data_IF_952792203489
#
_entry.id   IF_952792203489
#
_cell.length_a   1.000
_cell.length_b   1.000
_cell.length_c   1.000
_cell.angle_alpha   90.00
_cell.angle_beta   90.00
_cell.angle_gamma   90.00
#
_symmetry.space_group_name_H-M   'P 1'
#
loop_
_entity.id
_entity.type
_entity.pdbx_description
1 polymer ?
#
# COMPACT_ATOMS: atom_id res chain seq x y z
N UNK A 1 16.75 9.02 -26.06
CA UNK A 1 15.91 9.48 -25.21
C UNK A 1 16.34 10.14 -23.86
N UNK A 2 15.59 11.93 -23.60
CA UNK A 2 15.85 12.28 -22.85
C UNK A 2 15.12 12.75 -21.68
N UNK A 3 15.32 13.12 -20.64
CA UNK A 3 14.80 13.78 -19.81
C UNK A 3 13.69 14.50 -19.91
N UNK A 4 13.27 15.69 -20.74
CA UNK A 4 12.22 15.94 -21.04
C UNK A 4 11.48 15.24 -21.61
N UNK A 5 11.72 14.27 -22.40
CA UNK A 5 10.78 12.72 -23.11
C UNK A 5 9.95 12.55 -22.16
N UNK A 6 10.79 11.79 -20.90
CA UNK A 6 10.45 11.10 -19.94
C UNK A 6 9.61 11.82 -18.82
N UNK A 7 10.01 13.32 -18.76
CA UNK A 7 8.92 13.82 -17.85
C UNK A 7 7.44 13.89 -18.65
N UNK A 8 7.61 14.60 -19.64
CA UNK A 8 6.44 14.69 -20.68
C UNK A 8 5.54 13.18 -20.34
N UNK A 9 5.97 12.41 -20.95
CA UNK A 9 5.08 10.94 -20.86
C UNK A 9 4.60 10.94 -19.28
N UNK A 10 5.42 11.05 -18.28
CA UNK A 10 5.14 10.80 -16.92
C UNK A 10 4.30 11.65 -16.52
N UNK A 11 4.23 13.39 -16.63
CA UNK A 11 3.33 14.10 -16.35
C UNK A 11 1.62 13.67 -16.96
N UNK A 12 1.97 13.53 -18.63
CA UNK A 12 0.44 12.89 -19.09
C UNK A 12 -0.22 11.71 -18.54
N UNK A 13 0.53 10.65 -17.84
CA UNK A 13 0.35 9.67 -16.88
C UNK A 13 -0.59 9.77 -15.84
N UNK A 14 0.07 10.67 -15.22
CA UNK A 14 -0.04 11.46 -13.71
C UNK A 14 -1.17 12.51 -13.72
N UNK A 15 -1.26 12.90 -15.04
CA UNK A 15 -2.59 14.00 -14.50
C UNK A 15 -3.55 13.69 -15.68
N UNK A 16 -3.40 12.51 -16.49
CA UNK A 16 -4.76 12.12 -17.38
C UNK A 16 -5.17 12.56 -18.29
N UNK A 17 -4.12 13.50 -18.59
CA UNK A 17 -4.10 14.18 -20.29
C UNK A 17 -3.09 15.50 -20.93
N UNK A 18 -2.91 15.28 -22.14
CA UNK A 18 -2.07 16.10 -22.64
C UNK A 18 -2.03 17.74 -22.32
N UNK A 19 -3.44 18.16 -22.34
CA UNK A 19 -3.51 19.16 -21.61
C UNK A 19 -3.50 19.88 -20.68
N UNK A 20 -3.65 18.63 -19.38
CA UNK A 20 -2.96 19.10 -18.07
C UNK A 20 -1.68 19.29 -17.74
N UNK A 21 -1.05 18.04 -18.56
CA UNK A 21 0.62 17.85 -18.07
C UNK A 21 0.97 19.09 -19.31
N UNK A 22 0.73 20.02 -19.87
CA UNK A 22 1.34 21.07 -20.74
C UNK A 22 1.18 21.38 -19.62
N UNK A 23 0.28 21.92 -19.04
CA UNK A 23 0.40 23.40 -17.88
C UNK A 23 1.40 23.45 -16.99
N UNK A 24 1.09 22.00 -16.37
CA UNK A 24 2.46 21.60 -14.99
C UNK A 24 3.30 21.83 -15.76
N UNK A 25 4.10 20.85 -16.85
CA UNK A 25 5.02 21.10 -17.49
C UNK A 25 5.74 22.49 -17.79
N UNK A 26 4.43 23.58 -18.17
CA UNK A 26 5.18 24.76 -18.81
C UNK A 26 4.91 25.05 -20.11
N UNK A 27 5.19 23.68 -21.03
CA UNK A 27 4.86 23.66 -22.42
C UNK A 27 3.36 23.59 -23.30
N UNK A 28 3.65 23.93 -24.51
CA UNK A 28 2.40 23.59 -25.42
C UNK A 28 2.02 22.36 -25.23
N UNK A 29 0.80 22.07 -25.67
CA UNK A 29 0.35 20.46 -25.85
C UNK A 29 0.84 19.90 -26.89
N UNK A 30 1.35 20.66 -27.86
CA UNK A 30 1.78 20.09 -29.16
C UNK A 30 3.26 20.02 -28.61
N UNK A 31 4.15 20.63 -27.97
CA UNK A 31 5.41 20.28 -27.60
C UNK A 31 5.51 19.06 -26.63
N UNK A 32 4.44 18.99 -25.80
CA UNK A 32 4.50 17.33 -25.32
C UNK A 32 4.23 16.46 -25.67
N UNK A 33 3.26 16.15 -26.86
CA UNK A 33 2.45 15.39 -27.73
C UNK A 33 4.45 14.68 -28.59
N UNK A 34 4.76 16.05 -28.90
CA UNK A 34 5.89 15.88 -30.04
C UNK A 34 7.16 15.04 -29.15
N UNK A 35 7.18 15.51 -27.97
CA UNK A 35 8.40 14.95 -27.13
C UNK A 35 7.86 13.48 -27.02
N UNK A 36 6.75 12.84 -26.79
CA UNK A 36 6.17 11.15 -26.48
C UNK A 36 6.71 10.58 -27.98
N UNK A 37 6.02 11.48 -28.95
CA UNK A 37 6.40 11.02 -30.31
C UNK A 37 7.25 10.69 -30.19
N UNK A 38 8.19 11.44 -30.45
CA UNK A 38 9.73 11.38 -30.46
C UNK A 38 10.17 10.21 -29.58
N UNK A 39 9.91 10.33 -28.29
CA UNK A 39 10.47 8.43 -27.42
C UNK A 39 10.08 7.79 -28.34
N UNK A 40 8.69 7.61 -28.68
CA UNK A 40 7.87 6.16 -29.23
C UNK A 40 8.70 5.85 -30.22
N UNK A 41 8.92 7.04 -31.19
CA UNK A 41 10.22 6.98 -32.48
C UNK A 41 11.13 6.19 -32.35
N UNK A 42 12.03 7.02 -31.57
CA UNK A 42 13.55 6.33 -30.99
C UNK A 42 13.83 5.00 -30.28
N UNK A 43 12.37 4.63 -29.34
CA UNK A 43 12.25 2.79 -29.00
C UNK A 43 11.78 2.17 -29.83
N UNK A 44 11.09 2.59 -31.00
CA UNK A 44 10.48 2.33 -32.03
C UNK A 44 9.12 1.37 -31.26
N UNK A 45 8.53 1.33 -30.28
CA UNK A 45 7.77 1.09 -30.23
C UNK A 45 6.40 1.99 -29.48
N UNK A 46 5.22 1.59 -28.97
CA UNK A 46 4.10 2.49 -29.32
C UNK A 46 3.79 2.10 -27.80
N UNK A 47 4.00 3.52 -26.70
CA UNK A 47 3.96 2.94 -25.47
C UNK A 47 2.11 3.33 -24.79
N UNK A 48 1.90 4.55 -25.46
CA UNK A 48 0.32 5.09 -25.44
C UNK A 48 -0.72 4.06 -26.68
N UNK A 49 -1.68 3.95 -25.96
CA UNK A 49 -2.51 3.56 -26.88
C UNK A 49 -3.40 4.99 -27.44
N UNK A 50 -3.50 5.20 -28.66
CA UNK A 50 -4.11 6.41 -29.09
C UNK A 50 -5.54 6.28 -29.91
N UNK A 51 -6.54 5.81 -28.86
CA UNK A 51 -7.97 5.71 -29.72
C UNK A 51 -8.27 7.08 -29.02
N UNK A 52 -8.98 7.52 -30.29
CA UNK A 52 -10.14 8.47 -30.14
C UNK A 52 -11.25 9.01 -29.17
N UNK A 53 -11.31 9.21 -27.95
CA UNK A 53 -12.31 8.93 -26.90
C UNK A 53 -12.03 8.53 -25.74
N UNK A 54 -11.11 7.90 -25.22
CA UNK A 54 -10.88 6.92 -23.95
C UNK A 54 -9.81 7.67 -23.64
N UNK A 55 -9.57 7.40 -22.64
CA UNK A 55 -8.80 7.41 -21.10
C UNK A 55 -7.33 7.22 -21.87
N UNK A 56 -5.92 7.52 -21.27
CA UNK A 56 -4.98 7.18 -21.68
C UNK A 56 -4.66 5.95 -21.21
N UNK A 57 -4.62 5.34 -21.72
CA UNK A 57 -3.76 3.73 -21.29
C UNK A 57 -2.66 3.60 -22.27
N UNK A 58 -1.88 2.38 -21.62
CA UNK A 58 -0.42 2.12 -22.13
C UNK A 58 -0.65 0.40 -22.60
N UNK A 59 0.51 0.80 -23.62
CA UNK A 59 0.24 -0.92 -24.22
C UNK A 59 1.27 -1.71 -22.88
N UNK A 60 0.96 -3.00 -23.51
CA UNK A 60 1.92 -4.06 -22.85
C UNK A 60 3.32 -3.91 -22.80
N UNK A 61 3.90 -3.25 -23.58
CA UNK A 61 5.06 -2.44 -23.67
C UNK A 61 5.30 -1.49 -23.25
N UNK A 62 4.14 -0.44 -23.12
CA UNK A 62 4.28 0.90 -22.78
C UNK A 62 4.39 0.52 -20.92
N UNK A 63 3.43 -0.26 -20.33
CA UNK A 63 3.54 -0.60 -19.36
C UNK A 63 4.73 -1.24 -18.46
N UNK A 64 5.92 -2.18 -19.15
CA UNK A 64 7.06 -2.09 -19.07
C UNK A 64 8.02 -0.88 -18.98
N UNK A 65 7.91 -0.42 -20.07
CA UNK A 65 8.92 1.18 -20.12
C UNK A 65 8.59 2.07 -19.14
N UNK A 66 7.30 2.13 -18.60
CA UNK A 66 7.23 3.09 -17.86
C UNK A 66 7.85 3.31 -16.62
N UNK A 67 7.76 1.97 -16.00
CA UNK A 67 8.40 1.51 -14.76
C UNK A 67 9.98 1.90 -14.71
N UNK A 68 10.47 1.52 -15.88
CA UNK A 68 12.15 2.01 -15.84
C UNK A 68 12.10 3.62 -16.17
N UNK A 69 11.05 3.89 -16.67
CA UNK A 69 11.69 5.54 -16.90
C UNK A 69 11.42 6.62 -15.73
N UNK A 70 10.32 5.52 -14.45
CA UNK A 70 9.91 6.13 -13.33
C UNK A 70 10.84 5.83 -12.78
N UNK A 71 11.85 5.29 -12.79
CA UNK A 71 13.32 4.07 -12.31
C UNK A 71 14.10 5.63 -12.15
N UNK A 72 14.44 5.80 -13.30
CA UNK A 72 15.35 7.15 -14.32
C UNK A 72 14.96 7.98 -13.34
N UNK A 73 13.80 8.52 -13.41
CA UNK A 73 13.63 9.89 -12.98
C UNK A 73 13.37 9.95 -11.36
N UNK A 74 13.54 8.88 -10.64
CA UNK A 74 13.88 8.75 -9.11
C UNK A 74 15.34 9.00 -8.96
N UNK A 75 16.47 8.37 -9.85
CA UNK A 75 17.81 8.64 -9.55
C UNK A 75 18.18 9.54 -10.02
N UNK A 76 17.37 10.85 -11.05
CA UNK A 76 17.54 11.87 -11.33
C UNK A 76 17.31 12.92 -10.13
N UNK A 77 16.08 12.30 -9.36
CA UNK A 77 15.89 13.77 -8.15
C UNK A 77 16.95 13.14 -7.09
N UNK A 78 17.30 11.89 -7.16
CA UNK A 78 17.81 11.46 -5.91
C UNK A 78 19.05 12.51 -5.95
N UNK A 79 20.08 12.20 -7.12
CA UNK A 79 21.16 13.31 -7.85
C UNK A 79 20.79 14.18 -7.30
N UNK A 80 19.60 15.13 -7.77
CA UNK A 80 19.47 16.75 -6.89
C UNK A 80 19.53 16.80 -5.51
N UNK A 81 18.60 15.85 -5.08
CA UNK A 81 18.19 15.55 -3.32
C UNK A 81 19.86 15.84 -2.93
N UNK A 82 20.87 14.67 -3.45
CA UNK A 82 22.37 14.72 -2.80
C UNK A 82 22.97 16.33 -2.85
N UNK A 83 22.38 17.22 -4.26
CA UNK A 83 23.50 18.27 -4.60
C UNK A 83 22.67 18.91 -3.47
N UNK A 84 21.72 19.33 -2.96
CA UNK A 84 20.92 20.20 -2.28
C UNK A 84 21.51 19.34 -0.87
N UNK A 85 21.50 18.60 -0.61
CA UNK A 85 21.87 18.62 0.77
C UNK A 85 23.72 18.69 0.94
N UNK A 86 23.97 18.73 0.22
CA UNK A 86 25.65 19.38 0.44
C UNK A 86 25.33 21.20 0.74
N UNK A 87 24.21 21.28 0.05
CA UNK A 87 23.88 22.98 0.13
C UNK A 87 23.68 23.81 1.10
N UNK A 88 22.64 23.04 1.38
CA UNK A 88 21.57 23.49 2.63
C UNK A 88 21.10 22.70 3.56
N UNK A 89 21.04 21.89 3.89
CA UNK A 89 20.49 20.82 4.64
C UNK A 89 18.74 20.48 4.62
N UNK A 90 18.40 20.37 3.40
CA UNK A 90 17.54 20.69 3.02
C UNK A 90 16.24 19.67 3.59
N UNK A 91 14.88 19.57 3.50
CA UNK A 91 13.54 18.53 4.04
C UNK A 91 13.35 17.87 3.42
N UNK A 92 14.34 16.63 3.76
CA UNK A 92 14.34 15.18 3.42
C UNK A 92 13.07 14.49 2.86
N UNK A 93 12.36 13.97 2.13
CA UNK A 93 11.21 13.65 2.05
C UNK A 93 11.31 11.92 2.03
N UNK A 94 10.12 11.31 2.35
CA UNK A 94 10.14 10.39 2.67
C UNK A 94 8.69 9.58 2.28
N UNK A 95 8.62 8.91 1.03
CA UNK A 95 7.33 8.50 0.80
C UNK A 95 6.93 6.82 1.12
N UNK A 96 5.98 7.06 1.77
CA UNK A 96 5.56 5.66 2.37
C UNK A 96 4.17 5.12 1.86
N UNK A 97 3.99 4.57 1.37
CA UNK A 97 2.99 3.27 1.37
C UNK A 97 2.55 2.64 2.34
N UNK A 98 0.84 2.69 2.46
CA UNK A 98 0.58 2.09 3.64
C UNK A 98 -0.91 1.49 2.88
N UNK A 99 -1.20 -0.01 3.44
CA UNK A 99 -2.55 -0.32 3.24
C UNK A 99 -3.24 0.33 4.11
N UNK A 100 -5.10 0.30 4.23
CA UNK A 100 -5.88 0.85 4.63
C UNK A 100 -5.41 1.06 6.53
N UNK A 101 -5.22 0.14 7.00
CA UNK A 101 -5.27 -0.60 8.75
C UNK A 101 -4.06 -0.21 9.05
N UNK A 102 -3.28 -0.37 8.34
CA UNK A 102 -1.74 0.41 8.63
C UNK A 102 -1.61 1.97 8.82
N UNK A 103 -1.94 2.43 7.59
CA UNK A 103 -2.09 3.75 7.28
C UNK A 103 -3.01 4.42 8.36
N UNK A 104 -4.25 3.94 9.41
CA UNK A 104 -5.08 4.18 10.31
C UNK A 104 -4.55 4.54 11.68
N UNK A 105 -3.42 3.24 11.70
CA UNK A 105 -2.95 2.78 13.15
C UNK A 105 -1.69 2.67 13.42
N UNK A 106 -1.20 2.61 12.23
CA UNK A 106 0.71 2.47 12.64
C UNK A 106 1.27 4.05 11.88
N UNK A 107 0.63 4.39 11.03
CA UNK A 107 1.35 5.82 10.35
C UNK A 107 1.23 6.92 11.09
N UNK A 108 0.13 7.20 11.85
CA UNK A 108 0.49 8.15 12.32
C UNK A 108 0.95 8.45 13.77
N UNK A 109 1.30 7.43 14.01
CA UNK A 109 2.78 7.12 15.29
C UNK A 109 3.82 7.72 14.61
N UNK A 110 4.02 7.05 13.41
CA UNK A 110 5.00 7.14 12.32
C UNK A 110 5.90 8.83 12.41
N UNK A 111 4.48 9.33 11.56
CA UNK A 111 4.88 10.93 11.17
C UNK A 111 4.72 11.97 12.85
N UNK A 112 4.05 11.48 14.34
CA UNK A 112 3.82 12.02 14.99
C UNK A 112 5.96 12.45 15.79
N UNK A 113 6.43 10.77 15.49
CA UNK A 113 8.13 10.35 16.11
C UNK A 113 8.99 11.40 14.64
N UNK A 114 8.40 11.62 13.57
CA UNK A 114 9.33 12.12 12.87
C UNK A 114 8.85 13.79 13.36
N UNK A 115 7.79 14.28 13.29
CA UNK A 115 7.30 15.63 13.68
C UNK A 115 8.11 16.16 15.47
N UNK A 116 8.67 15.00 15.79
CA UNK A 116 9.39 15.47 16.70
C UNK A 116 10.75 15.41 17.27
N UNK A 117 11.29 14.39 16.81
CA UNK A 117 12.27 13.99 16.30
C UNK A 117 13.30 14.45 15.17
N UNK A 118 12.57 14.54 13.77
CA UNK A 118 13.10 14.49 12.61
C UNK A 118 12.58 15.48 12.00
N UNK A 119 11.73 17.11 12.33
CA UNK A 119 11.48 18.25 11.51
C UNK A 119 11.81 18.45 10.03
N UNK A 120 12.76 18.54 9.99
CA UNK A 120 13.48 18.10 8.67
C UNK A 120 13.37 16.88 7.34
N UNK A 121 12.65 15.86 7.98
CA UNK A 121 11.96 14.97 7.23
C UNK A 121 10.58 15.32 6.64
N UNK A 122 9.87 15.09 5.93
CA UNK A 122 9.01 15.63 5.26
C UNK A 122 8.08 14.19 4.73
N UNK A 123 7.03 13.90 5.52
CA UNK A 123 6.68 12.33 5.24
C UNK A 123 5.89 13.01 4.46
N UNK A 124 5.56 11.81 3.30
CA UNK A 124 4.27 11.82 2.30
C UNK A 124 3.87 10.43 2.19
N UNK A 125 2.52 10.54 2.81
CA UNK A 125 1.46 8.93 2.83
C UNK A 125 1.03 8.60 1.54
N UNK A 126 0.73 7.88 0.96
CA UNK A 126 0.06 7.01 -0.10
C UNK A 126 -0.42 5.44 0.43
N UNK A 127 -1.53 5.94 0.60
CA UNK A 127 -3.04 5.08 1.12
C UNK A 127 -3.19 3.89 -0.10
N UNK A 128 -2.83 2.41 -0.17
CA UNK A 128 -3.15 1.80 -1.60
C UNK A 128 -3.14 0.14 -0.62
N UNK A 129 -3.35 -0.37 -1.83
CA UNK A 129 -3.42 -2.42 -1.62
C UNK A 129 -1.66 -2.79 -1.98
N UNK A 130 -1.94 -3.71 -1.21
CA UNK A 130 -0.59 -4.25 -1.13
C UNK A 130 0.39 -4.57 -2.32
N UNK A 131 -0.55 -4.83 -3.40
CA UNK A 131 0.01 -4.77 -5.04
C UNK A 131 0.55 -3.41 -5.44
N UNK A 132 -0.49 -2.61 -4.99
CA UNK A 132 0.33 -1.10 -5.83
C UNK A 132 1.53 -0.67 -4.60
N UNK A 133 1.28 -1.10 -3.53
CA UNK A 133 2.63 -0.57 -2.85
C UNK A 133 3.62 -1.08 -3.15
N UNK A 134 3.60 -2.68 -3.76
CA UNK A 134 4.94 -3.20 -4.23
C UNK A 134 5.48 -2.61 -5.28
N UNK A 135 4.40 -2.51 -6.17
CA UNK A 135 4.90 -2.14 -7.35
C UNK A 135 5.52 -0.99 -7.72
N UNK A 136 4.68 0.44 -6.62
CA UNK A 136 5.20 1.52 -6.41
C UNK A 136 6.75 1.32 -5.70
N UNK A 137 6.79 0.62 -5.05
CA UNK A 137 8.70 0.36 -4.70
C UNK A 137 9.12 0.42 -5.73
N UNK A 138 8.99 -0.46 -6.87
CA UNK A 138 9.70 -1.21 -7.12
C UNK A 138 9.99 -0.14 -8.31
N UNK A 139 9.29 0.65 -9.06
CA UNK A 139 9.32 1.45 -9.69
C UNK A 139 9.87 2.99 -9.19
N UNK A 140 9.32 2.82 -8.08
CA UNK A 140 10.58 4.18 -7.36
C UNK A 140 9.18 4.84 -6.87
N UNK A 141 8.06 4.91 -7.13
CA UNK A 141 7.67 6.49 -6.62
C UNK A 141 7.13 6.50 -5.04
N UNK A 142 7.42 5.69 -4.09
CA UNK A 142 7.48 5.29 -2.75
C UNK A 142 8.75 5.12 -2.64
N UNK A 143 9.17 4.98 -1.19
CA UNK A 143 10.25 4.98 -0.66
C UNK A 143 10.82 3.92 -0.13
N UNK A 144 9.22 3.44 0.85
CA UNK A 144 8.56 2.34 2.34
C UNK A 144 7.50 2.37 1.96
N UNK A 145 7.38 0.89 2.53
CA UNK A 145 5.84 0.35 2.18
C UNK A 145 5.73 -0.58 3.46
N UNK A 146 4.38 -0.48 3.65
CA UNK A 146 3.93 -1.32 4.86
C UNK A 146 3.02 -2.38 4.07
N UNK A 147 3.58 -3.62 4.12
CA UNK A 147 2.08 -4.62 3.75
C UNK A 147 1.75 -5.96 4.96
N UNK A 148 0.94 -6.21 4.60
CA UNK A 148 0.72 -7.42 5.99
C UNK A 148 1.01 -9.19 5.37
N UNK A 149 2.51 -8.71 4.64
CA UNK A 149 2.90 -10.30 4.35
C UNK A 149 4.39 -10.09 4.31
N UNK A 150 5.38 -10.36 4.41
CA UNK A 150 6.65 -10.67 3.95
C UNK A 150 6.67 -10.81 2.19
N UNK A 151 7.59 -10.31 1.65
CA UNK A 151 8.16 -10.26 0.39
C UNK A 151 9.05 -10.55 0.22
N UNK A 152 9.70 -11.51 -0.99
CA UNK A 152 10.73 -11.92 -1.30
C UNK A 152 11.83 -11.08 -2.28
N UNK A 153 12.79 -10.66 -2.10
CA UNK A 153 13.34 -9.94 -3.19
C UNK A 153 13.56 -8.36 -3.12
N UNK A 154 13.25 -8.26 -1.78
CA UNK A 154 13.11 -6.73 -1.08
C UNK A 154 13.94 -6.84 0.11
N UNK A 155 14.00 -5.63 0.52
CA UNK A 155 14.67 -5.62 1.98
C UNK A 155 13.16 -5.78 2.47
N UNK A 156 12.92 -6.45 3.25
CA UNK A 156 11.75 -6.88 4.37
C UNK A 156 12.19 -6.61 5.94
N UNK A 157 11.08 -6.28 6.46
CA UNK A 157 11.52 -6.35 8.28
C UNK A 157 10.10 -6.46 8.93
N UNK A 158 10.22 -7.50 9.66
CA UNK A 158 8.61 -7.56 10.31
C UNK A 158 8.97 -6.51 11.28
N UNK A 159 7.67 -6.23 11.31
CA UNK A 159 7.55 -4.94 12.29
C UNK A 159 6.05 -5.08 13.21
N UNK A 160 5.45 -5.96 12.72
CA UNK A 160 3.79 -5.75 14.12
C UNK A 160 3.50 -7.50 13.61
N UNK A 161 2.99 -8.11 14.08
CA UNK A 161 2.44 -9.34 14.54
C UNK A 161 0.73 -8.91 14.85
N UNK A 162 0.06 -8.80 13.83
CA UNK A 162 -1.48 -8.19 13.87
C UNK A 162 -2.18 -10.09 13.72
N UNK A 163 -2.97 -10.03 15.23
CA UNK A 163 -3.64 -10.99 15.40
C UNK A 163 -5.33 -11.15 14.96
N UNK A 164 -5.84 -11.99 14.18
CA UNK A 164 -7.25 -12.17 13.51
C UNK A 164 -8.11 -12.81 14.36
N UNK A 165 -9.10 -11.99 14.53
CA UNK A 165 -10.43 -12.44 15.42
C UNK A 165 -11.29 -12.50 15.01
N UNK A 166 -12.40 -12.95 15.66
CA UNK A 166 -13.62 -13.45 14.86
C UNK A 166 -14.84 -12.27 15.10
N UNK A 167 -15.57 -11.68 13.88
CA UNK A 167 -16.21 -10.44 14.36
C UNK A 167 -17.37 -10.88 13.91
N UNK A 168 -18.62 -10.16 14.77
CA UNK A 168 -19.94 -11.12 14.80
C UNK A 168 -20.89 -9.74 15.46
N UNK A 169 -22.02 -9.94 14.96
CA UNK A 169 -23.12 -8.67 15.39
C UNK A 169 -23.24 -9.19 17.30
N UNK A 170 -23.48 -7.71 17.93
CA UNK A 170 -23.96 -8.14 18.80
C UNK A 170 -24.51 -8.81 19.67
N UNK A 171 -25.78 -9.22 18.66
CA UNK A 171 -26.73 -10.35 18.99
C UNK A 171 -26.87 -11.94 18.56
N UNK A 172 -24.81 -12.18 18.37
CA UNK A 172 -24.60 -13.17 17.74
C UNK A 172 -24.36 -14.56 18.92
N UNK A 173 -24.85 -15.67 18.17
CA UNK A 173 -24.39 -16.68 19.38
C UNK A 173 -23.45 -16.47 19.78
N UNK A 174 -22.18 -16.84 19.07
CA UNK A 174 -20.72 -16.68 19.48
C UNK A 174 -20.30 -15.04 20.02
N UNK A 175 -20.33 -14.52 19.93
CA UNK A 175 -20.55 -13.02 20.74
C UNK A 175 -20.49 -13.06 22.61
N UNK A 176 -21.11 -14.51 23.14
CA UNK A 176 -20.95 -14.64 24.53
C UNK A 176 -19.68 -15.77 24.88
N UNK A 177 -19.33 -16.17 23.72
CA UNK A 177 -18.02 -16.62 23.79
C UNK A 177 -16.78 -16.45 23.87
N UNK A 178 -15.72 -16.20 24.71
CA UNK A 178 -14.40 -16.15 25.05
C UNK A 178 -13.64 -16.78 23.90
N UNK A 179 -13.63 -17.48 23.29
CA UNK A 179 -13.06 -18.18 22.02
C UNK A 179 -13.93 -18.95 21.05
N UNK A 180 -13.28 -18.82 19.66
CA UNK A 180 -14.13 -19.41 18.79
C UNK A 180 -13.16 -20.29 17.97
N UNK A 181 -13.35 -21.81 17.31
CA UNK A 181 -12.72 -22.28 16.84
C UNK A 181 -12.75 -22.31 15.29
N UNK A 182 -11.71 -22.75 14.40
CA UNK A 182 -12.07 -22.61 12.73
C UNK A 182 -13.47 -23.76 12.52
N UNK A 183 -13.46 -24.78 13.17
CA UNK A 183 -14.32 -25.72 13.05
C UNK A 183 -16.46 -25.11 13.63
N UNK A 184 -16.00 -24.20 14.77
CA UNK A 184 -17.45 -23.57 14.47
C UNK A 184 -17.81 -22.59 14.01
N UNK A 185 -17.01 -22.18 13.26
CA UNK A 185 -16.93 -21.34 11.75
C UNK A 185 -17.80 -21.94 10.49
N UNK A 186 -17.74 -23.07 10.53
CA UNK A 186 -17.94 -23.90 9.53
C UNK A 186 -19.10 -23.45 8.66
N UNK A 187 -20.45 -23.86 9.85
CA UNK A 187 -21.56 -22.98 8.80
C UNK A 187 -22.15 -21.82 9.05
N UNK A 188 -21.48 -20.97 9.46
CA UNK A 188 -21.49 -19.82 9.44
C UNK A 188 -21.28 -19.14 8.05
N UNK A 189 -22.07 -18.07 7.71
CA UNK A 189 -22.23 -17.08 6.39
C UNK A 189 -20.93 -16.16 6.79
N UNK A 190 -19.77 -16.62 6.19
CA UNK A 190 -18.60 -15.91 6.26
C UNK A 190 -18.67 -14.48 5.38
N UNK A 191 -17.90 -13.57 5.52
CA UNK A 191 -18.23 -12.33 4.58
C UNK A 191 -16.63 -12.10 4.76
N UNK A 192 -15.91 -12.13 3.51
CA UNK A 192 -14.15 -11.94 3.27
C UNK A 192 -14.07 -10.75 2.89
N UNK A 193 -13.31 -9.89 3.03
CA UNK A 193 -12.81 -8.51 2.14
C UNK A 193 -11.41 -8.91 1.73
N UNK A 194 -11.72 -9.12 -0.13
CA UNK A 194 -10.06 -9.09 -1.05
C UNK A 194 -8.81 -8.35 -0.51
N UNK A 195 -8.02 -8.77 -0.67
CA UNK A 195 -6.73 -7.96 -0.56
C UNK A 195 -5.38 -8.78 0.10
N UNK A 196 -5.70 -9.83 -0.91
CA UNK A 196 -4.63 -11.18 0.00
C UNK A 196 -4.34 -11.99 1.23
N UNK A 197 -5.32 -11.12 2.25
CA UNK A 197 -5.34 -11.83 3.30
C UNK A 197 -6.49 -13.06 3.74
N UNK A 198 -7.57 -12.98 2.53
CA UNK A 198 -8.62 -14.34 2.27
C UNK A 198 -7.79 -15.27 2.14
N UNK A 199 -6.53 -15.26 1.51
CA UNK A 199 -5.72 -16.50 0.90
C UNK A 199 -5.17 -17.26 2.47
N UNK A 200 -4.53 -16.18 3.70
CA UNK A 200 -3.94 -16.71 4.53
C UNK A 200 -5.32 -17.57 5.27
N UNK A 201 -6.57 -16.69 5.31
CA UNK A 201 -8.12 -17.80 5.67
C UNK A 201 -8.69 -18.62 5.24
N UNK A 202 -8.36 -18.97 3.81
CA UNK A 202 -8.32 -20.42 2.86
C UNK A 202 -7.41 -21.48 3.45
N UNK A 203 -6.52 -20.56 3.36
CA UNK A 203 -4.85 -21.80 4.42
C UNK A 203 -5.80 -22.63 5.59
N UNK A 204 -6.08 -21.19 6.51
CA UNK A 204 -6.23 -21.91 7.83
C UNK A 204 -7.61 -22.62 8.02
N UNK A 205 -8.62 -22.81 7.31
CA UNK A 205 -9.89 -23.10 7.01
C UNK A 205 -9.36 -24.52 6.37
N UNK A 206 -8.40 -24.67 5.08
CA UNK A 206 -7.58 -25.79 4.78
C UNK A 206 -7.30 -26.40 5.16
N UNK A 207 -6.20 -26.25 6.50
CA UNK A 207 -5.80 -26.88 7.33
C UNK A 207 -5.93 -27.81 8.16
N UNK A 208 -7.54 -27.79 8.34
CA UNK A 208 -8.46 -28.43 9.42
C UNK A 208 -9.69 -28.82 8.09
N UNK A 209 -9.70 -29.46 7.00
CA UNK A 209 -10.06 -30.12 6.19
C UNK A 209 -10.98 -29.43 5.96
N UNK A 210 -11.30 -27.91 6.37
CA UNK A 210 -12.68 -27.66 5.81
C UNK A 210 -13.23 -26.55 4.60
N UNK A 211 -13.86 -26.24 4.09
CA UNK A 211 -14.28 -25.87 3.15
C UNK A 211 -15.31 -24.21 3.71
N UNK A 212 -14.57 -23.30 3.50
CA UNK A 212 -14.95 -22.07 4.24
C UNK A 212 -16.55 -21.77 2.86
N UNK A 213 -17.38 -21.26 3.68
CA UNK A 213 -18.76 -20.82 3.04
C UNK A 213 -18.77 -19.18 2.92
N UNK A 214 -18.19 -18.47 1.71
CA UNK A 214 -18.16 -17.31 1.45
C UNK A 214 -19.90 -16.96 1.17
N UNK A 215 -20.15 -15.84 1.96
CA UNK A 215 -21.98 -15.67 1.09
C UNK A 215 -21.27 -13.95 0.79
N UNK A 216 -20.26 -13.78 1.06
CA UNK A 216 -20.32 -12.19 0.37
C UNK A 216 -18.97 -11.74 0.50
N UNK A 217 -18.35 -10.66 -0.72
CA UNK A 217 -16.92 -11.07 -0.92
C UNK A 217 -17.15 -9.44 -1.01
N UNK A 218 -16.48 -8.18 -0.31
CA UNK A 218 -15.98 -6.94 -0.93
C UNK A 218 -14.11 -6.73 -0.70
N UNK A 219 -14.25 -5.69 -1.10
CA UNK A 219 -12.80 -4.77 -1.78
C UNK A 219 -12.43 -4.64 -0.38
N UNK A 220 -13.39 -3.34 0.41
CA UNK A 220 -12.69 -2.55 1.40
C UNK A 220 -13.27 -3.47 2.57
N UNK A 221 -13.03 -3.64 3.95
CA UNK A 221 -13.02 -4.32 5.06
C UNK A 221 -14.35 -3.49 5.78
N UNK A 222 -14.32 -1.75 5.54
CA UNK A 222 -15.43 -1.14 5.94
C UNK A 222 -17.37 -1.41 5.53
N UNK A 223 -17.11 -2.03 4.23
CA UNK A 223 -18.07 -2.81 3.85
C UNK A 223 -18.66 -3.88 4.72
N UNK A 224 -17.43 -4.61 4.70
CA UNK A 224 -17.52 -6.15 4.96
C UNK A 224 -18.25 -5.88 6.67
N UNK A 225 -17.47 -4.58 7.46
CA UNK A 225 -17.74 -4.60 9.03
C UNK A 225 -19.51 -3.88 8.92
N UNK A 226 -20.11 -2.99 7.73
CA UNK A 226 -21.28 -2.67 7.62
C UNK A 226 -22.61 -3.82 7.63
N UNK A 227 -21.87 -4.84 6.65
CA UNK A 227 -22.77 -6.43 6.50
C UNK A 227 -22.94 -7.05 7.57
N UNK A 228 -21.69 -7.21 8.18
CA UNK A 228 -21.86 -7.98 9.95
C UNK A 228 -22.90 -7.55 10.79
N UNK A 229 -22.67 -5.74 11.26
CA UNK A 229 -23.92 -5.45 11.79
C UNK A 229 -24.95 -5.62 11.52
N UNK A 230 -25.26 -5.27 10.29
CA UNK A 230 -26.67 -5.90 9.26
C UNK A 230 -27.19 -7.66 9.95
N UNK A 231 -26.55 -8.20 10.41
CA UNK A 231 -26.54 -9.86 11.08
C UNK A 231 -26.47 -10.53 9.56
N UNK A 232 -25.87 -10.19 8.51
CA UNK A 232 -25.96 -10.96 7.44
C UNK A 232 -24.42 -11.97 7.35
N UNK A 233 -23.94 -12.10 7.99
CA UNK A 233 -22.82 -12.88 8.49
C UNK A 233 -21.70 -12.60 9.03
N UNK A 234 -20.94 -13.31 9.39
CA UNK A 234 -19.57 -12.95 10.68
C UNK A 234 -18.40 -12.91 9.56
N UNK A 235 -16.98 -12.52 9.79
CA UNK A 235 -15.82 -12.50 9.53
C UNK A 235 -14.50 -12.95 10.37
N UNK A 236 -13.57 -13.22 9.84
CA UNK A 236 -12.48 -13.12 9.95
C UNK A 236 -11.46 -12.35 10.06
N UNK A 237 -11.39 -11.13 10.77
CA UNK A 237 -10.80 -9.73 10.24
C UNK A 237 -9.26 -9.54 11.41
N UNK A 238 -8.06 -8.97 11.05
CA UNK A 238 -7.05 -8.81 12.06
C UNK A 238 -7.20 -7.47 12.89
N UNK A 239 -6.94 -7.30 14.18
CA UNK A 239 -7.11 -6.48 15.05
C UNK A 239 -7.23 -4.86 14.60
N UNK A 240 -5.94 -4.68 14.02
CA UNK A 240 -5.84 -3.02 13.53
C UNK A 240 -7.17 -3.04 12.06
N UNK A 241 -7.46 -3.96 11.64
CA UNK A 241 -9.02 -3.67 10.92
C UNK A 241 -10.22 -3.40 11.63
N UNK A 242 -9.92 -3.37 13.05
CA UNK A 242 -11.18 -3.14 13.96
C UNK A 242 -10.90 -1.93 14.74
N UNK A 243 -9.91 -1.82 14.95
CA UNK A 243 -9.06 -0.29 15.52
C UNK A 243 -9.41 0.67 14.42
N UNK A 244 -9.25 0.77 13.43
CA UNK A 244 -8.99 1.52 12.49
C UNK A 244 -10.76 2.04 12.28
N UNK A 245 -11.91 1.25 12.38
CA UNK A 245 -12.91 1.56 12.44
C UNK A 245 -13.95 1.64 13.28
N UNK A 246 -14.67 2.87 12.97
CA UNK A 246 -16.08 3.31 14.39
C UNK A 246 -17.05 1.96 14.54
N UNK A 247 -17.47 1.74 15.26
CA UNK A 247 -19.32 1.38 15.66
C UNK A 247 -18.72 0.03 16.39
N UNK A 248 -19.97 -0.49 17.10
CA UNK A 248 -20.44 -1.76 18.06
C UNK A 248 -20.61 -2.96 16.86
N UNK A 249 -19.06 -3.50 17.66
CA UNK A 249 -19.29 -5.18 17.19
C UNK A 249 -19.10 -5.80 18.27
N UNK A 250 -18.89 -7.28 18.30
CA UNK A 250 -18.43 -7.91 19.07
C UNK A 250 -17.24 -8.69 18.22
N UNK A 251 -15.91 -8.63 18.91
CA UNK A 251 -15.05 -9.93 18.68
C UNK A 251 -14.89 -10.75 19.38
N UNK A 252 -14.86 -11.67 19.11
CA UNK A 252 -14.05 -12.98 19.69
C UNK A 252 -12.83 -13.56 19.23
N UNK A 253 -12.13 -14.18 20.46
CA UNK A 253 -10.56 -14.54 19.93
C UNK A 253 -10.95 -15.63 19.05
N UNK A 254 -10.26 -15.98 18.33
CA UNK A 254 -9.77 -17.42 17.28
C UNK A 254 -8.81 -18.37 18.17
N UNK A 255 -9.28 -19.77 18.07
CA UNK A 255 -8.25 -20.59 18.83
C UNK A 255 -7.79 -21.85 17.85
N UNK A 256 -6.88 -22.11 17.38
CA UNK A 256 -5.72 -21.54 17.92
C UNK A 256 -5.67 -19.97 17.50
N UNK A 257 -4.54 -18.89 18.11
CA UNK A 257 -4.48 -17.88 17.85
C UNK A 257 -3.56 -18.15 16.51
N UNK A 258 -4.43 -17.17 15.36
CA UNK A 258 -3.79 -16.70 13.84
C UNK A 258 -3.28 -15.53 14.37
N UNK A 259 -2.45 -15.44 12.64
CA UNK A 259 -1.62 -13.78 13.14
C UNK A 259 -1.28 -13.46 11.28
N UNK A 260 -1.67 -12.45 10.86
CA UNK A 260 -0.60 -11.77 9.57
C UNK A 260 0.62 -11.20 10.75
N UNK A 261 1.36 -11.15 9.38
CA UNK A 261 2.84 -9.96 9.99
C UNK A 261 3.02 -9.36 9.22
N UNK A 262 2.62 -8.09 9.73
CA UNK A 262 3.01 -6.97 8.96
C UNK A 262 4.32 -6.76 8.66
N UNK A 263 4.78 -6.08 8.06
CA UNK A 263 6.45 -6.16 7.28
C UNK A 263 6.61 -4.49 6.59
N UNK A 264 7.99 -3.86 7.09
CA UNK A 264 8.57 -2.47 6.13
C UNK A 264 9.07 -3.29 5.57
N UNK A 265 8.67 -2.88 4.23
CA UNK A 265 9.78 -2.91 2.67
C UNK A 265 10.08 -1.75 2.34
N UNK A 266 11.05 -2.07 1.79
CA UNK A 266 11.78 -0.80 0.62
C UNK A 266 12.56 -1.84 -0.09
N UNK A 267 13.28 -1.15 -1.39
CA UNK A 267 14.00 -1.71 -2.40
C UNK A 267 15.33 -2.07 -1.97
N UNK A 268 15.47 -1.67 -1.18
CA UNK A 268 17.29 -1.71 -1.03
C UNK A 268 17.29 -1.85 0.72
N UNK A 269 18.72 -1.92 1.49
CA UNK A 269 18.77 -1.55 2.69
C UNK A 269 18.93 -0.76 3.28
N UNK A 270 18.86 0.00 3.56
CA UNK A 270 18.36 1.86 4.35
C UNK A 270 20.37 2.23 4.73
N UNK A 271 20.64 3.15 3.87
CA UNK A 271 21.89 3.65 4.34
C UNK A 271 21.58 4.55 5.22
N UNK A 272 22.83 4.28 6.54
CA UNK A 272 23.03 5.14 8.26
C UNK A 272 22.36 6.31 7.15
N UNK A 273 21.93 7.20 8.30
CA UNK A 273 20.96 8.79 8.14
C UNK A 273 20.58 9.08 7.40
N UNK A 274 19.90 8.07 6.13
CA UNK A 274 18.99 8.42 5.45
C UNK A 274 17.75 8.16 5.83
N UNK A 275 16.33 9.00 4.99
CA UNK A 275 15.34 9.14 5.58
C UNK A 275 14.65 7.66 6.19
N UNK A 276 14.94 6.51 5.24
CA UNK A 276 14.81 5.00 5.40
C UNK A 276 15.50 4.38 6.91
N UNK A 277 16.59 4.96 6.76
CA UNK A 277 17.26 4.47 8.13
C UNK A 277 16.77 5.11 9.50
N UNK A 278 15.98 6.32 9.51
CA UNK A 278 15.62 7.25 10.33
C UNK A 278 13.79 6.19 10.52
N UNK A 279 13.34 6.21 9.41
CA UNK A 279 12.10 5.47 9.88
C UNK A 279 12.30 3.80 10.27
N UNK A 280 13.32 3.04 10.00
CA UNK A 280 13.76 1.55 10.75
C UNK A 280 13.89 1.60 12.11
N UNK A 281 14.73 2.79 12.72
CA UNK A 281 14.55 3.29 14.18
C UNK A 281 13.34 3.63 14.76
N UNK A 282 12.42 4.67 13.77
CA UNK A 282 11.29 4.96 14.50
C UNK A 282 10.60 3.43 14.77
N UNK A 283 10.46 2.81 13.76
CA UNK A 283 9.63 1.50 14.01
C UNK A 283 9.81 0.50 14.93
N UNK A 284 11.50 0.65 15.20
CA UNK A 284 12.01 -0.48 16.67
C UNK A 284 11.31 0.65 17.78
N UNK A 285 11.17 2.19 17.96
CA UNK A 285 11.42 2.32 19.40
C UNK A 285 9.30 2.12 19.40
N UNK A 286 8.53 2.27 18.34
CA UNK A 286 7.35 2.53 18.39
C UNK A 286 7.13 0.76 19.19
N UNK A 287 7.81 0.17 18.39
CA UNK A 287 7.58 -1.71 18.47
C UNK A 287 8.24 -1.43 20.15
N UNK A 288 8.97 -1.04 21.08
CA UNK A 288 9.85 -1.40 22.30
C UNK A 288 8.50 -0.09 23.29
N UNK A 289 7.91 0.41 22.60
CA UNK A 289 7.17 1.41 23.78
C UNK A 289 5.91 0.85 24.15
N UNK A 290 5.40 -0.09 22.97
CA UNK A 290 4.15 -1.02 23.29
C UNK A 290 3.17 0.21 22.40
N UNK A 291 3.72 1.01 21.73
CA UNK A 291 2.57 1.81 20.71
C UNK A 291 2.32 1.59 19.41
N UNK A 292 2.79 0.52 19.05
CA UNK A 292 1.92 -0.66 18.05
C UNK A 292 1.13 -1.79 18.14
#
# INVERSE_FOLDING_TARGET
>A
MTLTQIHALLAVLEYGGFTEASKRLYMTQSAVSQAISALEEELGVDILIRERRKEIELTAAGSRIVRHLRAIQRDVNAVKEIAEQEKNNPARTLRIGCFPSACACILPGVIRYFESHHPNVKIIPYEENSTAIIDSLQDGSIDAGFVPFPVNGMYCVPIYRDKFTVVVPENHPLATNSTVTVEELMDEPLIVSKGRYELSIMALFKEKGIEPIFKYEFNHPDTALSFIRQGLGIALLPELTLKATAGKLCSVALEPTFYRQISLLAKEPPVEGSPLFLLQKCMETLTNEGLL
#
